data_IF_696565769851
#
_entry.id   IF_696565769851
#
_cell.length_a   1.000
_cell.length_b   1.000
_cell.length_c   1.000
_cell.angle_alpha   90.00
_cell.angle_beta   90.00
_cell.angle_gamma   90.00
#
_symmetry.space_group_name_H-M   'P 1'
#
loop_
_entity.id
_entity.type
_entity.pdbx_description
1 polymer ?
#
# COMPACT_ATOMS: atom_id res chain seq x y z
N UNK A 1 19.33 -57.41 -27.35
CA UNK A 1 17.92 -56.42 -27.15
C UNK A 1 18.27 -55.11 -25.93
N UNK A 2 19.14 -54.13 -27.12
CA UNK A 2 19.22 -52.63 -26.82
C UNK A 2 19.89 -51.62 -27.12
N UNK A 3 19.62 -52.17 -28.78
CA UNK A 3 19.69 -51.13 -29.99
C UNK A 3 18.36 -50.30 -30.33
N UNK A 4 17.44 -50.47 -30.24
CA UNK A 4 16.02 -49.87 -30.05
C UNK A 4 15.46 -49.33 -29.03
N UNK A 5 16.08 -49.11 -27.93
CA UNK A 5 15.82 -48.09 -27.09
C UNK A 5 16.67 -46.72 -27.50
N UNK A 6 17.43 -46.61 -28.12
CA UNK A 6 18.23 -45.18 -28.22
C UNK A 6 17.63 -44.21 -29.06
N UNK A 7 17.18 -44.99 -30.01
CA UNK A 7 16.06 -43.61 -31.32
C UNK A 7 14.82 -43.38 -30.79
N UNK A 8 14.72 -43.91 -29.58
CA UNK A 8 13.21 -43.20 -29.12
C UNK A 8 13.67 -42.29 -28.30
N UNK A 9 15.07 -42.41 -27.30
CA UNK A 9 15.35 -41.43 -26.29
C UNK A 9 15.89 -40.16 -27.21
N UNK A 10 16.71 -40.58 -29.10
CA UNK A 10 16.76 -39.20 -29.47
C UNK A 10 15.40 -38.87 -30.21
N UNK A 11 14.17 -39.04 -30.37
CA UNK A 11 13.22 -38.73 -30.78
C UNK A 11 11.85 -38.03 -29.41
N UNK A 12 12.62 -38.22 -28.60
CA UNK A 12 11.70 -38.06 -27.16
C UNK A 12 12.45 -36.24 -26.98
N UNK A 13 13.83 -36.16 -27.09
CA UNK A 13 14.38 -35.01 -27.18
C UNK A 13 13.86 -33.66 -28.06
N UNK A 14 13.88 -34.11 -29.16
CA UNK A 14 13.01 -33.30 -30.39
C UNK A 14 11.96 -32.47 -30.37
N UNK A 15 11.11 -33.14 -29.28
CA UNK A 15 9.60 -32.27 -28.51
C UNK A 15 9.88 -31.51 -27.85
N UNK A 16 11.05 -31.10 -26.86
CA UNK A 16 11.14 -30.28 -25.75
C UNK A 16 11.37 -29.25 -25.64
N UNK A 17 11.63 -28.47 -27.41
CA UNK A 17 12.13 -27.69 -27.56
C UNK A 17 11.43 -25.85 -28.13
N UNK A 18 9.92 -27.03 -27.64
CA UNK A 18 9.08 -25.81 -28.36
C UNK A 18 8.00 -25.11 -26.80
N UNK A 19 8.89 -24.49 -25.88
CA UNK A 19 8.22 -23.46 -24.90
C UNK A 19 9.65 -22.95 -24.14
N UNK A 20 9.92 -21.98 -24.47
CA UNK A 20 10.17 -20.66 -23.77
C UNK A 20 9.94 -19.57 -24.35
N UNK A 21 9.33 -19.12 -25.00
CA UNK A 21 8.37 -17.47 -25.33
C UNK A 21 8.15 -16.92 -23.76
N UNK A 22 9.63 -16.28 -23.29
CA UNK A 22 9.22 -15.27 -22.30
C UNK A 22 9.09 -14.09 -23.64
N UNK A 23 7.77 -13.12 -23.22
CA UNK A 23 8.40 -12.13 -24.17
C UNK A 23 9.47 -11.53 -22.95
N UNK A 24 9.94 -11.36 -23.90
CA UNK A 24 11.11 -10.43 -23.50
C UNK A 24 10.93 -9.19 -24.10
N UNK A 25 11.01 -8.61 -22.85
CA UNK A 25 10.52 -6.95 -22.99
C UNK A 25 11.66 -6.33 -23.66
N UNK A 26 11.95 -6.27 -24.54
CA UNK A 26 12.61 -5.93 -25.64
C UNK A 26 12.45 -4.13 -25.14
N UNK A 27 13.28 -3.96 -23.89
CA UNK A 27 13.64 -2.08 -23.50
C UNK A 27 14.78 -2.06 -24.75
N UNK A 28 14.47 -1.04 -25.45
CA UNK A 28 14.96 -0.86 -26.43
C UNK A 28 16.58 0.07 -25.88
N UNK A 29 17.55 -0.74 -26.15
CA UNK A 29 18.96 -0.21 -26.11
C UNK A 29 19.20 1.12 -26.88
N UNK A 30 19.22 1.94 -25.76
CA UNK A 30 19.65 3.50 -26.27
C UNK A 30 20.79 4.04 -27.64
N UNK A 31 20.29 4.67 -28.70
CA UNK A 31 21.33 4.96 -29.39
C UNK A 31 20.95 6.53 -30.59
N UNK A 32 19.93 6.97 -29.80
CA UNK A 32 19.40 8.59 -30.26
C UNK A 32 19.63 9.71 -29.34
N UNK A 33 20.15 10.70 -29.90
CA UNK A 33 20.15 11.80 -28.83
C UNK A 33 18.38 12.65 -28.71
N UNK A 34 17.65 12.10 -29.11
CA UNK A 34 16.32 12.40 -29.54
C UNK A 34 15.55 11.17 -29.86
N UNK A 35 14.68 10.78 -28.84
CA UNK A 35 14.19 9.69 -28.48
C UNK A 35 12.22 10.49 -28.71
N UNK A 36 11.43 10.18 -29.23
CA UNK A 36 10.13 10.61 -29.79
C UNK A 36 9.13 10.28 -28.37
N UNK A 37 8.90 11.43 -27.59
CA UNK A 37 8.17 11.34 -26.30
C UNK A 37 6.78 11.03 -26.49
N UNK A 38 6.14 10.65 -27.53
CA UNK A 38 5.04 10.30 -27.83
C UNK A 38 4.77 8.34 -27.46
N UNK A 39 6.08 7.32 -27.19
CA UNK A 39 5.71 6.01 -26.97
C UNK A 39 5.52 6.23 -25.50
N UNK A 40 5.82 7.32 -24.63
CA UNK A 40 5.93 7.14 -23.14
C UNK A 40 4.66 8.08 -22.50
N UNK A 41 3.80 9.01 -23.29
CA UNK A 41 2.77 9.48 -23.49
C UNK A 41 1.55 8.19 -23.21
N UNK A 42 0.63 8.12 -22.02
CA UNK A 42 -1.04 7.07 -22.53
C UNK A 42 -1.67 7.48 -23.42
N UNK A 43 -2.20 6.84 -24.21
CA UNK A 43 -3.10 7.07 -24.86
C UNK A 43 -4.23 7.91 -24.75
N UNK A 44 -4.84 8.63 -25.18
CA UNK A 44 -5.99 9.38 -24.86
C UNK A 44 -7.17 8.06 -24.81
N UNK A 45 -7.62 8.32 -23.47
CA UNK A 45 -8.76 7.38 -23.93
C UNK A 45 -10.46 8.30 -22.94
N UNK A 46 -11.46 7.42 -22.35
CA UNK A 46 -12.77 8.07 -21.99
C UNK A 46 -12.81 8.64 -20.86
N UNK A 47 -11.66 8.48 -20.21
CA UNK A 47 -11.19 9.06 -18.97
C UNK A 47 -10.71 10.33 -18.51
N UNK A 48 -9.25 10.34 -19.27
CA UNK A 48 -8.51 11.20 -19.70
C UNK A 48 -8.03 11.40 -21.20
N UNK A 49 -8.18 12.47 -21.60
CA UNK A 49 -7.44 13.14 -23.14
C UNK A 49 -6.44 13.28 -23.25
N UNK A 50 -6.07 13.47 -24.67
CA UNK A 50 -4.79 13.83 -24.80
C UNK A 50 -3.93 14.82 -24.39
N UNK A 51 -4.72 15.84 -23.92
CA UNK A 51 -4.27 17.02 -23.16
C UNK A 51 -3.98 16.32 -21.93
N UNK A 52 -4.51 15.36 -21.33
CA UNK A 52 -4.34 15.14 -19.77
C UNK A 52 -5.56 15.05 -19.22
N UNK A 53 -6.25 16.27 -19.82
CA UNK A 53 -7.87 16.15 -18.66
C UNK A 53 -8.62 15.75 -18.40
N UNK A 54 -9.68 15.97 -17.90
CA UNK A 54 -10.74 14.95 -17.28
C UNK A 54 -11.63 14.36 -18.92
N UNK A 55 -11.65 13.18 -19.01
CA UNK A 55 -12.29 12.69 -20.18
C UNK A 55 -14.00 13.03 -19.41
N UNK A 56 -15.00 12.51 -20.79
CA UNK A 56 -16.47 12.52 -20.18
C UNK A 56 -16.73 11.23 -19.26
N UNK A 57 -16.18 10.20 -19.16
CA UNK A 57 -16.64 9.22 -18.36
C UNK A 57 -15.82 9.25 -17.25
N UNK A 58 -14.84 10.68 -16.13
CA UNK A 58 -13.97 10.72 -15.17
C UNK A 58 -15.21 11.03 -14.03
N UNK A 59 -14.52 9.93 -13.20
CA UNK A 59 -14.92 10.06 -12.03
C UNK A 59 -14.41 10.47 -10.79
N UNK A 60 -14.22 11.32 -9.91
CA UNK A 60 -13.49 11.64 -8.45
C UNK A 60 -14.24 11.03 -7.39
N UNK A 61 -13.56 10.53 -6.08
CA UNK A 61 -14.07 10.15 -4.87
C UNK A 61 -14.20 11.54 -3.90
N UNK A 62 -15.00 11.47 -3.18
CA UNK A 62 -15.21 12.72 -2.16
C UNK A 62 -15.17 12.07 -0.73
N UNK A 63 -14.80 12.78 0.10
CA UNK A 63 -14.84 11.83 1.43
C UNK A 63 -14.74 13.23 2.28
N UNK A 64 -15.61 13.77 2.75
CA UNK A 64 -16.43 14.76 3.87
C UNK A 64 -16.18 13.96 5.62
N UNK A 65 -15.04 15.19 6.46
CA UNK A 65 -14.73 14.36 7.82
C UNK A 65 -14.93 15.37 8.20
N UNK A 66 -15.83 14.88 9.47
CA UNK A 66 -16.27 15.50 10.57
C UNK A 66 -15.46 15.15 12.18
N UNK A 67 -14.40 15.76 12.36
CA UNK A 67 -13.56 15.13 13.57
C UNK A 67 -13.98 16.26 14.65
N UNK A 68 -14.26 15.59 16.13
CA UNK A 68 -14.39 16.04 17.58
C UNK A 68 -12.86 15.95 18.07
N UNK A 69 -11.72 16.73 18.88
CA UNK A 69 -11.23 16.13 19.10
C UNK A 69 -10.73 16.60 20.44
N UNK A 70 -10.57 16.23 21.40
CA UNK A 70 -10.19 16.39 23.05
C UNK A 70 -8.81 16.32 23.35
N UNK A 71 -7.95 17.56 24.07
CA UNK A 71 -6.43 17.40 24.44
C UNK A 71 -6.61 16.66 25.96
N UNK A 72 -6.24 16.31 26.64
CA UNK A 72 -5.89 16.19 28.12
C UNK A 72 -4.51 16.11 28.08
N UNK A 73 -4.17 17.32 28.94
CA UNK A 73 -2.37 17.75 29.28
C UNK A 73 -2.23 17.28 30.48
N UNK A 74 -3.16 16.83 31.21
CA UNK A 74 -2.83 15.95 32.61
C UNK A 74 -2.41 14.75 32.14
N UNK A 75 -3.23 13.76 31.61
CA UNK A 75 -2.97 12.47 31.17
C UNK A 75 -2.01 12.47 29.79
N UNK A 76 -1.50 13.79 29.44
CA UNK A 76 -0.62 13.36 27.93
C UNK A 76 -1.72 12.72 26.86
N UNK A 77 -3.16 12.54 26.42
CA UNK A 77 -3.51 11.85 25.55
C UNK A 77 -4.60 12.80 24.49
N UNK A 78 -4.73 12.21 23.95
CA UNK A 78 -6.07 13.16 22.90
C UNK A 78 -7.20 11.96 22.44
N UNK A 79 -8.27 12.15 22.47
CA UNK A 79 -9.47 11.33 22.41
C UNK A 79 -10.68 12.10 21.68
N UNK A 80 -11.24 11.69 20.84
CA UNK A 80 -11.84 11.92 20.17
C UNK A 80 -12.89 10.85 19.07
N UNK A 81 -13.79 11.68 18.21
CA UNK A 81 -14.75 10.96 17.86
C UNK A 81 -14.67 11.76 16.48
N UNK A 82 -14.73 10.43 15.43
CA UNK A 82 -14.25 11.12 13.56
C UNK A 82 -15.66 10.44 12.93
N UNK A 83 -16.68 11.44 12.28
CA UNK A 83 -17.87 10.88 11.35
C UNK A 83 -16.63 11.43 10.00
N UNK A 84 -16.68 10.19 8.48
CA UNK A 84 -16.52 9.62 7.50
C UNK A 84 -17.66 9.70 6.69
N UNK A 85 -17.92 11.05 5.81
CA UNK A 85 -19.06 10.56 4.76
C UNK A 85 -18.27 10.00 3.48
N UNK A 86 -18.47 8.79 2.69
CA UNK A 86 -17.80 8.54 1.84
C UNK A 86 -18.89 8.77 0.38
N UNK A 87 -18.52 9.57 -0.70
CA UNK A 87 -19.33 9.90 -1.96
C UNK A 87 -18.81 8.74 -2.63
N UNK A 88 -19.19 7.44 -3.20
CA UNK A 88 -18.31 6.54 -4.35
C UNK A 88 -18.99 6.98 -5.47
N UNK A 89 -18.02 7.77 -6.25
CA UNK A 89 -18.45 7.80 -7.59
C UNK A 89 -18.01 7.32 -8.47
N UNK A 90 -17.36 5.89 -8.28
CA UNK A 90 -16.86 5.17 -9.65
C UNK A 90 -18.18 4.10 -9.96
N UNK A 91 -18.26 3.52 -11.31
CA UNK A 91 -19.33 2.95 -11.69
C UNK A 91 -19.62 0.99 -10.91
N UNK A 92 -17.64 1.36 -10.08
CA UNK A 92 -17.94 -0.34 -9.48
C UNK A 92 -18.30 -0.13 -7.94
N UNK A 93 -18.88 -1.10 -7.33
CA UNK A 93 -19.41 -1.11 -5.80
C UNK A 93 -18.01 -1.37 -5.12
N UNK A 94 -18.22 -0.66 -4.12
CA UNK A 94 -17.33 -0.36 -3.27
C UNK A 94 -17.33 -1.21 -1.75
N UNK A 95 -16.15 -2.36 -1.74
CA UNK A 95 -16.91 -3.78 -0.98
C UNK A 95 -15.89 -3.07 0.58
N UNK A 96 -14.97 -2.44 0.50
CA UNK A 96 -14.67 -2.03 1.44
C UNK A 96 -13.72 -0.75 1.67
N UNK A 97 -13.37 0.32 2.69
CA UNK A 97 -12.59 1.21 2.73
C UNK A 97 -11.44 1.23 3.70
N UNK A 98 -9.90 1.33 2.96
CA UNK A 98 -8.65 1.60 3.36
C UNK A 98 -8.96 3.17 4.00
N UNK A 99 -8.51 2.90 5.48
CA UNK A 99 -8.11 4.09 6.42
C UNK A 99 -6.70 3.80 6.72
N UNK A 100 -6.10 5.34 7.02
CA UNK A 100 -4.53 5.12 7.50
C UNK A 100 -4.47 5.47 8.49
N UNK A 101 -3.60 4.76 9.44
CA UNK A 101 -3.54 4.78 11.00
C UNK A 101 -2.22 5.17 11.22
N UNK A 102 -1.39 6.26 10.61
CA UNK A 102 0.12 6.73 10.55
C UNK A 102 0.22 6.60 11.91
N UNK A 103 0.02 7.23 13.13
CA UNK A 103 0.38 7.11 14.66
C UNK A 103 0.34 5.63 15.33
N UNK A 104 -0.15 4.87 14.75
CA UNK A 104 0.41 3.36 14.38
C UNK A 104 1.84 2.78 14.35
N UNK A 105 2.54 4.19 13.71
CA UNK A 105 4.11 3.87 13.70
C UNK A 105 4.78 3.83 15.33
N UNK A 106 4.16 4.44 16.00
CA UNK A 106 4.76 4.91 16.93
C UNK A 106 3.90 3.65 18.14
N UNK A 107 3.25 2.60 17.80
CA UNK A 107 2.55 1.39 18.79
C UNK A 107 4.04 0.20 19.15
N UNK A 108 3.79 -0.32 20.27
CA UNK A 108 5.25 -0.77 20.89
C UNK A 108 5.47 -1.75 19.89
N UNK A 109 4.23 -2.41 19.26
CA UNK A 109 4.08 -4.06 18.23
C UNK A 109 3.93 -3.59 17.10
N UNK A 110 4.63 -1.65 16.81
CA UNK A 110 5.16 -1.96 15.38
C UNK A 110 6.39 -2.83 14.75
N UNK A 111 6.09 -3.54 13.40
CA UNK A 111 7.39 -3.89 12.89
C UNK A 111 8.42 -2.85 12.57
N UNK A 112 8.73 -1.50 12.33
CA UNK A 112 9.50 -1.05 12.11
C UNK A 112 10.55 -0.73 13.24
N UNK A 113 10.21 -0.79 14.77
CA UNK A 113 10.84 -0.30 15.76
C UNK A 113 11.87 -1.76 15.55
N UNK A 114 11.42 -2.89 15.33
CA UNK A 114 11.88 -4.53 15.31
C UNK A 114 13.23 -4.19 14.06
N UNK A 115 12.71 -3.62 13.27
CA UNK A 115 13.81 -3.93 12.07
C UNK A 115 14.69 -2.51 12.26
N UNK A 116 14.86 -1.67 12.78
CA UNK A 116 15.53 -0.76 13.21
C UNK A 116 17.32 -1.15 13.54
N UNK A 117 18.16 -1.19 12.72
CA UNK A 117 19.21 -0.86 12.64
C UNK A 117 19.94 0.09 13.17
N UNK A 118 20.95 -0.04 14.46
CA UNK A 118 21.46 0.83 15.24
C UNK A 118 23.09 0.44 14.66
N UNK A 119 23.70 1.80 14.31
CA UNK A 119 24.83 1.59 14.30
C UNK A 119 25.52 2.44 15.55
N UNK A 120 27.01 1.38 16.19
CA UNK A 120 27.78 2.11 17.65
C UNK A 120 28.67 3.01 17.17
N UNK A 121 28.41 4.15 17.92
CA UNK A 121 29.36 5.41 17.37
C UNK A 121 30.19 5.94 18.86
N UNK A 122 31.40 6.06 19.07
CA UNK A 122 31.83 6.30 19.85
C UNK A 122 31.47 7.25 20.83
N UNK A 123 30.62 8.40 20.09
CA UNK A 123 29.89 9.32 20.94
C UNK A 123 28.31 9.05 20.50
N UNK A 124 27.69 9.52 21.30
CA UNK A 124 26.15 9.89 20.68
C UNK A 124 25.44 10.39 22.54
N UNK A 125 24.14 11.63 22.09
CA UNK A 125 23.99 12.86 23.34
C UNK A 125 23.12 11.60 24.14
N UNK A 126 23.14 11.44 25.37
CA UNK A 126 22.10 11.11 26.30
C UNK A 126 20.73 10.69 25.52
N UNK A 127 19.88 11.80 24.85
CA UNK A 127 18.66 11.26 24.76
C UNK A 127 18.68 10.51 23.49
N UNK A 128 20.00 10.62 22.58
CA UNK A 128 19.99 9.54 21.27
C UNK A 128 20.28 8.18 22.20
N UNK A 129 20.97 7.93 23.31
CA UNK A 129 21.13 6.85 23.55
C UNK A 129 19.98 6.05 24.11
N UNK A 130 19.40 7.39 25.16
CA UNK A 130 17.68 6.63 25.83
C UNK A 130 16.81 6.14 24.70
N UNK A 131 16.76 7.17 23.77
CA UNK A 131 16.01 6.95 22.63
C UNK A 131 16.42 4.79 22.43
N UNK A 132 17.39 5.02 21.43
CA UNK A 132 18.66 3.83 21.01
C UNK A 132 18.20 2.45 22.31
N UNK A 133 17.78 2.39 23.50
CA UNK A 133 17.73 1.88 24.70
C UNK A 133 16.35 1.57 24.73
N UNK A 134 15.48 2.00 23.82
CA UNK A 134 13.94 2.54 24.46
C UNK A 134 13.79 2.75 26.08
N UNK A 135 14.12 3.43 26.17
CA UNK A 135 14.18 3.75 27.43
C UNK A 135 12.80 4.47 27.72
N UNK A 136 11.85 5.57 26.73
CA UNK A 136 11.25 5.65 26.93
C UNK A 136 10.01 4.62 26.71
N UNK A 137 8.82 4.92 27.85
CA UNK A 137 7.65 4.06 28.19
C UNK A 137 6.33 4.61 27.44
N UNK A 138 6.39 4.96 26.03
CA UNK A 138 5.37 5.90 25.08
C UNK A 138 4.65 4.65 24.84
N UNK A 139 3.01 4.47 25.27
CA UNK A 139 2.67 3.89 24.55
C UNK A 139 1.71 4.41 23.19
N UNK A 140 2.03 5.14 22.09
CA UNK A 140 1.56 5.40 20.75
C UNK A 140 0.59 4.76 20.20
N UNK A 141 0.11 4.99 18.98
CA UNK A 141 -0.91 4.13 17.87
C UNK A 141 -2.15 4.49 18.52
N UNK A 142 -3.53 4.50 17.72
CA UNK A 142 -4.45 4.62 17.79
C UNK A 142 -5.26 3.41 18.48
N UNK A 143 -6.33 4.11 19.83
CA UNK A 143 -6.35 2.65 20.12
C UNK A 143 -8.05 3.01 19.98
N UNK A 144 -8.46 2.40 18.88
CA UNK A 144 -9.92 2.24 18.42
C UNK A 144 -10.96 1.72 19.19
N UNK A 145 -11.75 2.61 19.90
CA UNK A 145 -12.42 2.05 20.45
C UNK A 145 -14.08 1.50 20.26
N UNK A 146 -14.47 1.83 19.02
CA UNK A 146 -15.55 1.34 18.06
C UNK A 146 -15.52 1.79 16.41
N UNK A 147 -16.29 1.09 15.64
CA UNK A 147 -16.30 1.62 14.82
C UNK A 147 -18.03 1.51 14.13
N UNK A 148 -18.90 2.15 13.58
CA UNK A 148 -20.09 2.39 13.27
C UNK A 148 -20.56 2.72 12.15
N UNK A 149 -21.22 1.72 11.81
CA UNK A 149 -22.33 2.79 10.63
C UNK A 149 -23.60 3.93 10.67
N UNK A 150 -23.60 4.57 10.16
CA UNK A 150 -24.54 5.92 9.95
C UNK A 150 -25.43 5.48 11.05
N UNK A 151 -26.17 3.98 10.75
CA UNK A 151 -27.24 3.12 11.82
C UNK A 151 -27.10 2.83 12.97
N UNK A 152 -25.56 2.91 13.42
CA UNK A 152 -25.16 2.83 14.75
C UNK A 152 -24.79 1.15 14.93
N UNK A 153 -24.73 0.59 14.01
CA UNK A 153 -24.59 -0.64 13.38
C UNK A 153 -23.16 -1.05 13.46
N UNK A 154 -22.44 -1.55 14.45
CA UNK A 154 -20.73 -1.99 14.56
C UNK A 154 -20.15 -3.08 12.83
N UNK A 155 -19.65 -2.52 12.50
CA UNK A 155 -19.04 -2.55 11.54
C UNK A 155 -17.85 -3.47 11.74
N UNK A 156 -17.35 -4.38 10.76
CA UNK A 156 -15.96 -5.16 10.75
C UNK A 156 -14.90 -4.36 10.37
N UNK A 157 -13.99 -5.05 10.75
CA UNK A 157 -12.88 -4.02 10.55
C UNK A 157 -11.36 -4.93 10.86
N UNK A 158 -10.09 -4.34 10.10
CA UNK A 158 -9.64 -5.38 10.38
C UNK A 158 -8.22 -4.21 10.30
N UNK A 159 -7.01 -4.08 11.25
CA UNK A 159 -5.78 -3.31 11.25
C UNK A 159 -4.68 -3.75 10.96
N UNK A 160 -3.97 -3.89 10.13
CA UNK A 160 -2.39 -3.97 10.12
C UNK A 160 -1.63 -3.16 9.58
N UNK A 161 -0.93 -2.99 10.55
CA UNK A 161 0.03 -1.99 10.78
C UNK A 161 -0.55 -0.58 10.63
N UNK A 162 -0.31 0.12 9.54
CA UNK A 162 -0.69 1.77 9.77
C UNK A 162 -1.76 1.70 8.51
N UNK A 163 -2.25 0.62 8.47
CA UNK A 163 -3.40 0.70 7.44
C UNK A 163 -4.38 -0.39 7.98
N UNK A 164 -5.80 0.46 7.89
CA UNK A 164 -6.84 -0.13 8.39
C UNK A 164 -8.33 -0.30 7.44
N UNK A 165 -8.37 -1.36 7.28
CA UNK A 165 -9.35 -2.38 6.29
C UNK A 165 -11.10 -2.12 7.23
N UNK A 166 -12.00 -1.93 6.56
CA UNK A 166 -13.23 -1.60 6.78
C UNK A 166 -13.94 -2.38 6.01
N UNK A 167 -14.93 -3.01 6.19
CA UNK A 167 -16.11 -3.97 5.49
C UNK A 167 -16.86 -3.27 5.50
N UNK A 168 -17.72 -2.68 4.12
CA UNK A 168 -19.16 -1.92 4.11
C UNK A 168 -20.34 -3.04 3.34
N UNK A 169 -20.39 -4.17 4.39
CA UNK A 169 -21.68 -4.91 4.08
C UNK A 169 -22.76 -5.10 3.45
#
# INVERSE_FOLDING_TARGET
>A
MMKRLSVIFLLAVAFATQAQDQPKTDAPQWKGKFEQLDQLLPTPNEYRTGSGAPGPKYWQQRADYSINAELNDENQSITGAETITYYNNSPDALKYLWLQLDQNINDKKNASLVTTTSTVRDSSSTLRMASSLSLHDFDGGFKIKSVKDATGKAMSYTINQTMMRIDLA
#
